data_IF_885980733490
#
_entry.id   IF_885980733490
#
_cell.length_a   1.000
_cell.length_b   1.000
_cell.length_c   1.000
_cell.angle_alpha   90.00
_cell.angle_beta   90.00
_cell.angle_gamma   90.00
#
_symmetry.space_group_name_H-M   'P 1'
#
loop_
_entity.id
_entity.type
_entity.pdbx_description
1 polymer ?
#
# COMPACT_ATOMS: atom_id res chain seq x y z
N UNK A 1 17.96 -14.65 7.31
CA UNK A 1 18.23 -13.80 6.79
C UNK A 1 18.22 -12.50 6.17
N UNK A 2 18.83 -11.85 6.92
CA UNK A 2 18.92 -10.39 6.45
C UNK A 2 19.48 -9.95 4.75
N UNK A 3 18.63 -9.91 4.14
CA UNK A 3 18.77 -9.35 3.02
C UNK A 3 19.67 -7.72 2.73
N UNK A 4 20.75 -7.44 2.59
CA UNK A 4 20.89 -6.17 2.37
C UNK A 4 20.70 -5.40 1.25
N UNK A 5 19.90 -6.51 0.23
CA UNK A 5 20.56 -5.54 -1.38
C UNK A 5 19.34 -4.86 -1.53
N UNK A 6 20.12 -3.27 -2.03
CA UNK A 6 19.05 -2.57 -2.30
C UNK A 6 18.32 -2.66 -3.56
N UNK A 7 17.22 -3.78 -3.63
CA UNK A 7 16.59 -4.22 -4.98
C UNK A 7 15.64 -2.72 -5.66
N UNK A 8 15.28 -1.61 -4.76
CA UNK A 8 14.34 -0.72 -5.35
C UNK A 8 15.27 0.02 -6.44
N UNK A 9 16.21 0.69 -5.98
CA UNK A 9 16.94 1.46 -7.51
C UNK A 9 17.14 0.42 -8.53
N UNK A 10 17.34 -1.05 -8.52
CA UNK A 10 17.54 -1.77 -9.63
C UNK A 10 16.81 -1.89 -10.21
N UNK A 11 15.28 -1.78 -10.07
CA UNK A 11 14.21 -1.93 -10.97
C UNK A 11 13.52 -0.53 -11.26
N UNK A 12 13.85 0.41 -10.61
CA UNK A 12 13.15 2.38 -11.14
C UNK A 12 13.71 2.03 -12.37
N UNK A 13 13.43 3.18 -13.46
CA UNK A 13 13.37 3.57 -14.83
C UNK A 13 15.29 4.05 -14.48
N UNK A 14 15.83 3.07 -15.68
CA UNK A 14 17.49 3.49 -15.41
C UNK A 14 18.48 2.12 -14.75
N UNK A 15 17.60 1.13 -13.57
CA UNK A 15 18.29 -0.14 -13.26
C UNK A 15 18.25 -1.00 -14.31
N UNK A 16 19.07 -1.98 -13.60
CA UNK A 16 19.56 -3.13 -14.59
C UNK A 16 18.49 -4.34 -14.36
N UNK A 17 17.22 -4.29 -13.52
CA UNK A 17 16.14 -4.85 -13.61
C UNK A 17 14.96 -4.32 -14.07
N UNK A 18 15.08 -3.25 -14.06
CA UNK A 18 13.65 -2.23 -14.97
C UNK A 18 12.85 -3.11 -16.13
N UNK A 19 13.11 -3.59 -17.04
CA UNK A 19 13.17 -4.21 -18.15
C UNK A 19 11.89 -5.42 -17.36
N UNK A 20 12.88 -6.31 -16.64
CA UNK A 20 12.31 -7.74 -15.29
C UNK A 20 10.99 -7.01 -15.00
N UNK A 21 10.95 -6.19 -14.37
CA UNK A 21 9.91 -5.56 -13.53
C UNK A 21 8.71 -4.82 -14.01
N UNK A 22 8.97 -4.31 -15.25
CA UNK A 22 8.13 -4.29 -16.12
C UNK A 22 7.01 -5.19 -16.75
N UNK A 23 8.00 -6.42 -17.10
CA UNK A 23 7.42 -7.75 -17.62
C UNK A 23 6.74 -8.09 -16.01
N UNK A 24 6.69 -8.48 -14.93
CA UNK A 24 5.61 -8.83 -13.90
C UNK A 24 4.68 -7.53 -13.45
N UNK A 25 5.18 -6.00 -13.96
CA UNK A 25 3.67 -5.85 -13.94
C UNK A 25 2.85 -5.84 -14.52
N UNK A 26 3.07 -6.54 -15.99
CA UNK A 26 2.38 -6.58 -17.03
C UNK A 26 1.29 -7.85 -17.00
N UNK A 27 2.34 -9.17 -15.94
CA UNK A 27 1.19 -10.05 -15.55
C UNK A 27 -0.03 -9.68 -14.59
N UNK A 28 -0.02 -8.67 -13.71
CA UNK A 28 -0.77 -7.87 -13.06
C UNK A 28 -1.77 -7.07 -14.06
N UNK A 29 -1.44 -6.68 -15.10
CA UNK A 29 -2.00 -5.78 -15.63
C UNK A 29 -3.27 -7.21 -16.58
N UNK A 30 -2.40 -8.19 -16.98
CA UNK A 30 -3.48 -9.14 -17.48
C UNK A 30 -4.21 -9.68 -17.15
N UNK A 31 -3.92 -9.81 -15.71
CA UNK A 31 -5.24 -10.30 -14.57
C UNK A 31 -6.21 -9.21 -14.56
N UNK A 32 -5.92 -8.30 -14.18
CA UNK A 32 -6.62 -6.79 -14.33
C UNK A 32 -7.85 -7.06 -15.39
N UNK A 33 -7.40 -6.90 -16.74
CA UNK A 33 -8.18 -6.58 -18.08
C UNK A 33 -9.30 -8.52 -17.69
N UNK A 34 -8.27 -9.07 -17.27
CA UNK A 34 -9.32 -10.59 -17.43
C UNK A 34 -10.19 -10.71 -16.44
N UNK A 35 -10.40 -10.10 -15.43
CA UNK A 35 -11.03 -9.81 -14.33
C UNK A 35 -12.63 -9.18 -14.40
N UNK A 36 -13.31 -10.11 -14.88
CA UNK A 36 -14.56 -9.71 -15.49
C UNK A 36 -15.87 -9.82 -14.85
N UNK A 37 -16.87 -9.85 -14.78
CA UNK A 37 -18.25 -10.16 -13.80
C UNK A 37 -18.63 -11.41 -15.01
N UNK A 38 -20.06 -11.70 -14.92
CA UNK A 38 -20.85 -12.70 -15.60
C UNK A 38 -21.43 -11.90 -16.44
N UNK A 39 -21.92 -10.57 -16.06
CA UNK A 39 -22.35 -9.41 -17.25
C UNK A 39 -20.97 -8.98 -18.45
N UNK A 40 -19.56 -9.23 -18.20
CA UNK A 40 -18.11 -9.44 -18.92
C UNK A 40 -18.26 -7.81 -18.74
N UNK A 41 -18.22 -7.08 -17.67
CA UNK A 41 -17.51 -5.96 -17.17
C UNK A 41 -16.59 -5.88 -16.13
N UNK A 42 -15.60 -5.35 -16.31
CA UNK A 42 -14.29 -5.31 -15.76
C UNK A 42 -14.66 -5.15 -13.93
N UNK A 43 -14.44 -6.23 -13.48
CA UNK A 43 -14.74 -5.90 -11.83
C UNK A 43 -13.21 -4.97 -11.16
N UNK A 44 -13.94 -3.56 -9.92
CA UNK A 44 -13.19 -2.94 -9.52
C UNK A 44 -12.01 -3.54 -8.70
N UNK A 45 -11.03 -3.51 -8.68
CA UNK A 45 -10.02 -3.60 -8.00
C UNK A 45 -9.38 -3.09 -6.58
N UNK A 46 -9.10 -3.20 -5.75
CA UNK A 46 -8.75 -2.55 -5.03
C UNK A 46 -7.17 -2.88 -4.84
N UNK A 47 -6.05 -2.73 -5.83
CA UNK A 47 -4.79 -2.74 -5.76
C UNK A 47 -3.60 -2.05 -4.69
N UNK A 48 -3.64 -2.93 -3.69
CA UNK A 48 -2.38 -2.08 -2.08
C UNK A 48 -0.81 -2.81 -3.05
N UNK A 49 -0.20 -2.03 -3.39
CA UNK A 49 1.24 -2.26 -3.87
C UNK A 49 2.25 -1.77 -2.45
N UNK A 50 3.24 -2.77 -2.39
CA UNK A 50 4.20 -2.18 -1.39
C UNK A 50 3.74 -1.91 0.15
N UNK A 51 2.99 -2.54 0.50
CA UNK A 51 1.98 -2.56 1.97
C UNK A 51 3.66 -2.47 2.47
N UNK A 52 3.18 -2.22 4.08
CA UNK A 52 3.89 -1.58 5.39
C UNK A 52 5.51 -1.54 5.39
N UNK A 53 5.57 -0.76 4.46
CA UNK A 53 7.00 -0.10 4.02
C UNK A 53 7.42 0.79 4.66
N UNK A 54 7.05 1.13 6.17
CA UNK A 54 7.71 1.68 6.90
C UNK A 54 8.39 0.52 8.38
N UNK A 55 8.07 -0.58 8.03
CA UNK A 55 8.89 -1.59 8.03
C UNK A 55 10.17 -2.27 8.10
N UNK A 56 10.91 -3.10 8.34
CA UNK A 56 11.74 -3.52 7.62
C UNK A 56 11.74 -5.16 6.91
N UNK A 57 10.82 -5.61 6.81
CA UNK A 57 10.69 -7.26 6.90
C UNK A 57 10.73 -7.15 5.12
N UNK A 58 9.96 -6.39 4.27
CA UNK A 58 10.14 -6.50 2.91
C UNK A 58 11.13 -5.58 2.50
N UNK A 59 11.85 -6.20 1.24
CA UNK A 59 12.92 -5.59 0.25
C UNK A 59 12.59 -4.02 -0.55
N UNK A 60 10.93 -3.71 0.02
CA UNK A 60 10.71 -2.02 -0.48
C UNK A 60 10.54 -1.67 0.66
N UNK A 61 10.97 -2.20 2.79
CA UNK A 61 11.15 -1.30 3.60
C UNK A 61 11.96 -0.23 3.74
N UNK A 62 11.70 0.13 4.63
CA UNK A 62 12.06 1.51 4.89
C UNK A 62 13.83 1.44 5.58
N UNK A 63 14.34 0.54 5.51
CA UNK A 63 15.74 0.34 5.73
C UNK A 63 16.31 -0.34 4.41
N UNK A 64 15.65 -0.34 3.18
CA UNK A 64 16.34 -0.88 2.08
C UNK A 64 15.78 -0.26 0.60
N UNK A 65 15.55 0.88 1.16
CA UNK A 65 15.39 1.97 -0.18
C UNK A 65 14.90 3.39 0.64
N UNK A 66 15.34 4.80 0.08
CA UNK A 66 15.22 5.86 0.37
C UNK A 66 13.49 6.09 0.26
N UNK A 67 13.24 7.09 0.71
CA UNK A 67 11.95 8.06 0.88
C UNK A 67 11.81 7.95 -0.34
N UNK A 68 12.50 8.86 -1.02
CA UNK A 68 12.52 9.02 -2.64
C UNK A 68 12.46 8.37 -3.49
N UNK A 69 13.39 6.92 -3.55
CA UNK A 69 13.28 5.81 -4.75
C UNK A 69 12.07 5.18 -3.76
N UNK A 70 11.22 4.63 -2.76
CA UNK A 70 9.81 4.23 -2.34
C UNK A 70 8.86 5.23 -3.40
N UNK A 71 8.58 6.44 -2.71
CA UNK A 71 8.12 7.40 -3.88
C UNK A 71 8.14 7.06 -5.50
N UNK A 72 9.26 6.90 -5.99
CA UNK A 72 9.47 6.71 -7.05
C UNK A 72 8.96 5.79 -7.56
N UNK A 73 9.04 4.48 -6.68
CA UNK A 73 8.85 3.20 -7.06
C UNK A 73 6.82 3.02 -7.21
N UNK A 74 6.56 3.28 -5.74
CA UNK A 74 4.69 3.53 -6.19
C UNK A 74 4.44 4.36 -7.56
N UNK A 75 4.98 5.32 -7.54
CA UNK A 75 4.77 6.20 -8.56
C UNK A 75 4.74 6.06 -10.31
N UNK A 76 5.92 4.95 -10.34
CA UNK A 76 5.77 4.43 -11.79
C UNK A 76 4.84 3.07 -11.43
N UNK A 77 4.75 2.31 -10.52
CA UNK A 77 3.62 1.14 -10.85
C UNK A 77 2.24 1.51 -10.95
N UNK A 78 2.22 3.05 -10.63
CA UNK A 78 0.64 3.19 -10.94
C UNK A 78 0.59 3.64 -12.71
N UNK A 79 1.84 4.60 -12.59
CA UNK A 79 1.57 5.19 -13.57
C UNK A 79 2.09 4.56 -15.25
N UNK A 80 2.64 3.48 -14.92
CA UNK A 80 3.08 2.20 -15.82
C UNK A 80 1.31 1.11 -15.55
N UNK A 81 0.88 0.89 -15.15
CA UNK A 81 -0.47 0.08 -14.84
C UNK A 81 -1.32 0.56 -15.27
N UNK A 82 -2.01 2.06 -14.91
CA UNK A 82 -2.81 2.84 -15.36
C UNK A 82 -2.75 3.46 -17.32
N UNK A 83 -1.76 3.98 -17.48
CA UNK A 83 -1.10 5.19 -18.55
C UNK A 83 -0.68 4.38 -19.62
N UNK A 84 0.14 3.45 -19.36
CA UNK A 84 0.72 2.59 -19.66
C UNK A 84 0.29 1.21 -20.55
N UNK A 85 -0.13 0.43 -19.72
CA UNK A 85 -1.08 -0.80 -19.71
C UNK A 85 -2.64 -0.53 -19.60
N UNK A 86 -2.97 0.36 -19.73
CA UNK A 86 -4.37 0.97 -19.92
C UNK A 86 -5.45 -0.14 -18.72
N UNK A 87 -4.77 0.10 -17.49
CA UNK A 87 -5.84 -0.89 -16.32
C UNK A 87 -6.05 0.35 -15.62
N UNK A 88 -7.49 0.52 -15.80
CA UNK A 88 -8.68 1.58 -15.49
C UNK A 88 -9.55 0.93 -14.42
N UNK A 89 -9.51 -0.27 -13.56
CA UNK A 89 -10.30 -0.86 -12.37
C UNK A 89 -9.63 -0.96 -11.45
N UNK A 90 -8.32 -0.18 -11.41
CA UNK A 90 -7.65 -0.19 -9.82
C UNK A 90 -7.88 0.76 -9.22
N UNK A 91 -9.02 0.52 -7.88
CA UNK A 91 -8.52 1.81 -7.17
C UNK A 91 -7.08 1.77 -6.14
N UNK A 92 -6.15 2.35 -6.23
CA UNK A 92 -5.25 2.22 -5.64
C UNK A 92 -4.83 2.92 -4.26
N UNK A 93 -4.42 1.71 -3.60
CA UNK A 93 -4.41 1.68 -2.09
C UNK A 93 -2.75 2.10 -1.54
N UNK A 94 -2.57 3.24 -0.78
CA UNK A 94 -1.31 3.65 -0.10
C UNK A 94 -1.62 2.98 1.68
N UNK A 95 -0.73 1.84 2.33
CA UNK A 95 -1.18 1.65 3.42
C UNK A 95 0.29 0.85 4.16
N UNK A 96 0.76 2.03 4.97
CA UNK A 96 1.55 1.33 6.05
C UNK A 96 1.33 0.64 6.85
N UNK A 97 2.20 -0.05 7.84
CA UNK A 97 1.88 -0.36 9.06
C UNK A 97 1.10 0.49 10.15
N UNK A 98 1.29 0.66 11.37
CA UNK A 98 0.84 1.60 12.48
C UNK A 98 1.95 2.22 13.19
N UNK A 99 2.81 2.22 12.38
CA UNK A 99 4.42 2.77 12.81
C UNK A 99 4.40 4.60 13.18
N UNK A 100 3.04 5.24 12.74
CA UNK A 100 2.69 6.31 13.09
C UNK A 100 1.82 7.21 14.48
N UNK A 101 2.40 8.55 14.40
CA UNK A 101 1.30 9.16 15.62
C UNK A 101 0.59 10.84 15.36
N UNK A 102 1.90 10.84 13.93
CA UNK A 102 1.18 12.19 13.22
C UNK A 102 1.04 12.34 12.13
N UNK A 103 0.49 13.26 11.19
CA UNK A 103 -0.26 13.04 9.76
C UNK A 103 1.00 13.17 8.83
N UNK A 104 2.30 13.84 9.19
CA UNK A 104 3.69 13.81 8.86
C UNK A 104 4.34 12.91 8.58
N UNK A 105 4.34 11.77 9.57
CA UNK A 105 4.62 10.63 9.79
C UNK A 105 4.00 9.57 8.88
N UNK A 106 2.92 9.64 8.86
CA UNK A 106 1.83 8.99 8.03
C UNK A 106 2.28 9.63 6.61
N UNK A 107 2.93 10.57 6.17
CA UNK A 107 3.04 11.37 4.79
C UNK A 107 4.33 11.37 4.32
N UNK A 108 5.21 10.46 5.47
CA UNK A 108 6.99 10.41 4.69
C UNK A 108 7.15 10.25 3.23
N UNK A 109 6.57 9.06 3.34
CA UNK A 109 6.42 8.62 2.17
C UNK A 109 5.39 8.25 1.19
N UNK A 110 4.44 9.23 1.17
CA UNK A 110 3.28 9.11 0.72
C UNK A 110 3.82 9.92 -0.99
N UNK A 111 3.13 8.96 -1.91
CA UNK A 111 3.69 9.32 -3.46
C UNK A 111 2.97 10.66 -4.30
N UNK A 112 2.04 10.96 -3.36
CA UNK A 112 1.11 12.37 -3.65
C UNK A 112 -0.52 12.19 -3.93
N UNK A 113 -1.38 12.67 -4.00
CA UNK A 113 -2.65 12.27 -4.43
C UNK A 113 -3.36 11.82 -5.13
N UNK A 114 -2.86 12.28 -6.51
CA UNK A 114 -2.84 11.45 -7.86
C UNK A 114 -2.93 10.01 -8.01
N UNK A 115 -1.50 9.51 -7.30
CA UNK A 115 -1.48 8.25 -6.99
C UNK A 115 -1.80 6.82 -6.24
N UNK A 116 -3.33 7.59 -5.59
CA UNK A 116 -3.58 7.09 -4.57
C UNK A 116 -5.20 7.40 -4.28
N UNK A 117 -5.93 6.61 -4.23
CA UNK A 117 -7.06 6.28 -4.13
C UNK A 117 -7.92 6.19 -2.59
N UNK A 118 -7.07 5.07 -2.02
CA UNK A 118 -7.56 4.84 -0.81
C UNK A 118 -6.28 5.24 0.29
N UNK A 119 -6.57 5.57 1.57
CA UNK A 119 -5.48 6.14 2.38
C UNK A 119 -5.94 4.94 3.52
N UNK A 120 -4.58 3.91 3.82
CA UNK A 120 -4.65 2.48 4.53
C UNK A 120 -3.86 2.74 6.21
N UNK A 121 -4.25 1.87 6.60
CA UNK A 121 -3.24 1.25 7.85
C UNK A 121 -3.22 -0.02 7.93
N UNK A 122 -2.24 -0.92 8.05
CA UNK A 122 -2.27 -2.05 9.03
C UNK A 122 -1.81 -2.40 9.69
N UNK A 123 -2.59 -2.60 11.27
CA UNK A 123 -3.05 -2.56 12.34
C UNK A 123 -2.80 -3.97 13.25
N UNK A 124 -2.47 -4.27 13.44
CA UNK A 124 -2.24 -5.79 14.64
C UNK A 124 -2.11 -5.19 15.93
N UNK A 125 -0.89 -4.06 16.07
CA UNK A 125 -0.05 -3.69 17.27
C UNK A 125 -1.17 -3.73 18.06
N UNK A 126 -1.88 -2.22 18.10
CA UNK A 126 -2.70 -1.35 19.00
C UNK A 126 -3.94 -2.06 19.41
N UNK A 127 -4.86 -3.43 18.56
CA UNK A 127 -5.92 -4.08 18.53
C UNK A 127 -5.80 -5.33 19.13
N UNK A 128 -4.44 -5.79 19.77
CA UNK A 128 -3.87 -6.89 20.56
C UNK A 128 -5.03 -6.70 22.17
N UNK A 129 -5.42 -7.74 22.38
CA UNK A 129 -5.65 -7.98 23.77
C UNK A 129 -4.92 -7.77 24.93
N UNK A 130 -4.00 -8.46 25.10
CA UNK A 130 -2.73 -7.80 25.89
C UNK A 130 -1.77 -6.95 24.96
N UNK A 131 -1.78 -5.51 26.26
CA UNK A 131 -1.39 -4.47 25.66
C UNK A 131 -1.41 -3.72 23.99
N UNK A 132 -2.45 -3.86 23.77
CA UNK A 132 -2.70 -3.03 22.79
C UNK A 132 -3.58 -1.63 23.41
N UNK A 133 -3.09 -0.70 22.46
CA UNK A 133 -3.90 0.58 23.42
C UNK A 133 -4.82 1.20 22.16
N UNK A 134 -5.94 0.97 22.28
CA UNK A 134 -7.24 1.40 21.47
C UNK A 134 -7.33 3.35 21.64
N UNK A 135 -6.28 3.75 22.26
CA UNK A 135 -6.30 5.47 21.70
C UNK A 135 -5.71 5.68 20.91
N UNK A 136 -4.53 4.58 20.66
CA UNK A 136 -3.55 4.61 19.55
C UNK A 136 -4.12 4.52 18.25
N UNK A 137 -5.07 3.41 18.33
CA UNK A 137 -6.50 2.83 16.88
C UNK A 137 -7.03 4.27 16.66
N UNK A 138 -7.57 4.77 17.65
CA UNK A 138 -8.35 6.04 17.37
C UNK A 138 -8.00 7.18 16.82
N UNK A 139 -6.62 7.89 17.73
CA UNK A 139 -5.76 8.57 17.02
C UNK A 139 -5.21 8.44 15.84
N UNK A 140 -4.68 7.24 15.03
CA UNK A 140 -4.71 6.56 14.07
C UNK A 140 -5.79 6.64 12.32
N UNK A 141 -6.90 6.45 13.23
CA UNK A 141 -7.83 6.05 12.49
C UNK A 141 -8.78 7.85 11.98
N UNK A 142 -8.00 8.63 13.39
CA UNK A 142 -8.26 9.89 12.89
C UNK A 142 -7.51 10.68 12.10
N UNK A 143 -6.15 10.20 12.29
CA UNK A 143 -5.39 10.82 10.94
C UNK A 143 -5.82 10.79 9.24
N UNK A 144 -6.52 9.45 9.29
CA UNK A 144 -6.90 8.84 8.05
C UNK A 144 -7.63 9.22 7.68
N UNK A 145 -8.90 9.75 8.69
CA UNK A 145 -9.79 9.43 7.83
C UNK A 145 -10.15 11.45 7.49
N UNK A 146 -9.14 12.36 8.49
CA UNK A 146 -9.50 13.44 8.32
C UNK A 146 -8.54 13.95 7.00
N UNK A 147 -7.34 13.21 6.59
CA UNK A 147 -7.02 13.22 5.00
C UNK A 147 -7.94 12.78 3.97
N UNK A 148 -8.07 11.80 4.15
CA UNK A 148 -9.01 11.42 3.52
C UNK A 148 -10.23 11.99 3.17
N UNK A 149 -10.97 12.82 4.08
CA UNK A 149 -12.12 13.33 3.78
C UNK A 149 -11.40 15.15 3.15
N UNK A 150 -10.26 15.37 3.88
CA UNK A 150 -9.75 16.76 3.28
C UNK A 150 -9.31 17.14 1.77
N UNK A 151 -8.53 15.44 0.93
CA UNK A 151 -8.29 15.07 -0.37
C UNK A 151 -9.62 14.61 -0.74
N UNK A 152 -10.65 13.81 -0.44
CA UNK A 152 -11.21 13.54 -1.78
C UNK A 152 -11.16 11.89 -1.76
N UNK A 153 -10.31 11.29 -0.86
CA UNK A 153 -9.96 9.87 -0.66
C UNK A 153 -10.80 8.95 -0.14
N UNK A 154 -10.62 7.60 -0.22
CA UNK A 154 -11.38 7.02 0.79
C UNK A 154 -10.41 6.57 2.06
N UNK A 155 -10.65 5.85 2.79
CA UNK A 155 -10.02 5.51 4.09
C UNK A 155 -10.20 4.51 4.78
N UNK A 156 -9.20 3.33 4.96
CA UNK A 156 -9.75 2.32 5.54
C UNK A 156 -8.42 1.53 6.42
N UNK A 157 -8.77 0.56 7.75
CA UNK A 157 -7.90 -0.31 8.45
C UNK A 157 -7.73 -1.50 7.38
N UNK A 158 -6.57 -1.23 6.55
CA UNK A 158 -6.22 -2.37 5.52
C UNK A 158 -5.66 -3.59 6.07
N UNK A 159 -5.55 -3.95 7.03
CA UNK A 159 -5.34 -5.09 7.97
C UNK A 159 -5.22 -5.25 9.21
N UNK A 160 -6.06 -6.03 9.85
CA UNK A 160 -5.82 -5.95 11.31
C UNK A 160 -6.22 -7.50 11.58
N UNK A 161 -6.11 -7.61 13.04
CA UNK A 161 -6.69 -9.26 13.44
C UNK A 161 -6.32 -9.26 15.25
N UNK A 162 -6.69 -10.13 15.77
CA UNK A 162 -6.33 -10.56 16.71
C UNK A 162 -6.14 -12.47 16.75
N UNK A 163 -5.50 -12.67 17.15
CA UNK A 163 -5.48 -13.80 17.19
C UNK A 163 -6.16 -14.55 18.70
N UNK A 164 -7.43 -14.62 18.27
CA UNK A 164 -8.56 -14.74 19.38
C UNK A 164 -8.88 -16.02 19.30
N UNK A 165 -8.81 -16.74 20.20
CA UNK A 165 -9.04 -18.00 20.09
C UNK A 165 -11.30 -17.90 20.71
N UNK A 166 -11.54 -16.87 20.62
CA UNK A 166 -13.20 -16.82 20.76
C UNK A 166 -13.91 -16.33 19.92
N UNK A 167 -15.06 -17.25 19.71
CA UNK A 167 -15.87 -17.02 18.42
C UNK A 167 -16.55 -15.82 18.18
N UNK A 168 -16.11 -14.57 18.72
CA UNK A 168 -16.78 -13.29 19.05
C UNK A 168 -16.82 -12.41 17.74
N UNK A 169 -16.06 -12.92 16.75
CA UNK A 169 -15.72 -12.20 15.65
C UNK A 169 -16.88 -13.03 14.32
N UNK A 170 -18.19 -13.46 14.96
CA UNK A 170 -18.79 -13.61 13.80
C UNK A 170 -20.54 -13.92 13.99
#
# INVERSE_FOLDING_TARGET
>A
FYDTTQVVRHILPGGSYHATFKADLKIIADFAHNAKGDDGELIPIIFRPWHEFDGNWFWWGKNHCSVEEFKKLYRFTVTYLRDSLEVHNFLYAFSPDCGFTTEAEYLERYPGDKYVDVVGMDNYWDFRPDGGDTSLVVLKARILTQYAQKHGKLSAITETGTQTRDSLWY
#
